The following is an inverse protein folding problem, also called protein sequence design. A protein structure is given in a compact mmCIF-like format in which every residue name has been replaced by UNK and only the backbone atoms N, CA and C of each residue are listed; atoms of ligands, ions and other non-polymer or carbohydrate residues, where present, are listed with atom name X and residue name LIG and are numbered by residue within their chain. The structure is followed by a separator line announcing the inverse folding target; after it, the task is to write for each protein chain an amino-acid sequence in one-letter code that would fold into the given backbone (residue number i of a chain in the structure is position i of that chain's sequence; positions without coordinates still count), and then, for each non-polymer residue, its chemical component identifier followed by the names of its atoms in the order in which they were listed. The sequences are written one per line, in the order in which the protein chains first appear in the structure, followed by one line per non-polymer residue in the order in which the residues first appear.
data_IF_640390671018
#
_entry.id   IF_640390671018
#
_cell.length_a   1.000
_cell.length_b   1.000
_cell.length_c   1.000
_cell.angle_alpha   90.00
_cell.angle_beta   90.00
_cell.angle_gamma   90.00
#
_symmetry.space_group_name_H-M   'P 1'
#
loop_
_entity.id
_entity.type
_entity.pdbx_description
1 polymer ?
#
# COMPACT_ATOMS: atom_id res chain seq x y z
N UNK A 1 18.63 -11.08 -12.85
CA UNK A 1 18.07 -12.12 -13.59
C UNK A 1 16.80 -11.79 -13.63
N UNK A 2 15.93 -12.42 -12.49
CA UNK A 2 14.38 -12.06 -12.63
C UNK A 2 13.38 -11.04 -12.99
N UNK A 3 14.07 -9.37 -12.82
CA UNK A 3 13.40 -8.22 -13.36
C UNK A 3 13.75 -8.45 -15.12
N UNK A 4 14.61 -8.99 -15.46
CA UNK A 4 14.68 -8.87 -16.86
C UNK A 4 14.03 -9.94 -17.65
N UNK A 5 13.50 -11.37 -17.36
CA UNK A 5 12.87 -11.78 -17.40
C UNK A 5 11.41 -11.58 -17.37
N UNK A 6 10.94 -11.12 -16.18
CA UNK A 6 9.75 -10.19 -16.28
C UNK A 6 9.30 -9.49 -17.55
N UNK A 7 10.61 -8.50 -17.49
CA UNK A 7 10.43 -7.13 -18.46
C UNK A 7 10.12 -7.92 -19.94
N UNK A 8 11.15 -9.20 -20.18
CA UNK A 8 10.86 -9.72 -21.43
C UNK A 8 9.51 -10.38 -21.67
N UNK A 9 8.78 -10.52 -20.57
CA UNK A 9 7.41 -11.50 -20.51
C UNK A 9 6.51 -10.60 -20.54
N UNK A 10 6.48 -9.60 -20.17
CA UNK A 10 5.57 -8.25 -20.34
C UNK A 10 5.84 -7.57 -21.81
N UNK A 11 7.12 -7.26 -21.98
CA UNK A 11 7.46 -7.08 -23.24
C UNK A 11 6.72 -7.68 -25.01
N UNK A 12 6.86 -9.07 -24.55
CA UNK A 12 6.28 -10.06 -25.62
C UNK A 12 4.82 -10.17 -25.31
N UNK A 13 4.20 -9.85 -24.58
CA UNK A 13 2.39 -9.69 -24.75
C UNK A 13 1.87 -8.12 -24.78
N UNK A 14 3.40 -7.68 -24.80
CA UNK A 14 2.28 -6.21 -25.92
C UNK A 14 3.14 -5.65 -27.01
N UNK A 15 3.86 -6.86 -27.29
CA UNK A 15 4.59 -7.26 -28.92
C UNK A 15 3.86 -6.47 -29.91
N UNK A 16 3.85 -5.46 -30.62
CA UNK A 16 3.08 -5.42 -32.00
C UNK A 16 3.90 -5.85 -33.22
N UNK A 17 3.15 -5.65 -34.25
CA UNK A 17 3.73 -5.95 -35.80
C UNK A 17 3.98 -5.02 -36.37
N UNK A 18 5.00 -4.65 -37.05
CA UNK A 18 4.71 -3.13 -37.99
C UNK A 18 4.62 -3.85 -39.56
N UNK A 19 5.01 -5.43 -39.75
CA UNK A 19 4.84 -5.89 -41.42
C UNK A 19 4.98 -7.47 -40.87
N UNK A 20 4.07 -8.37 -41.28
CA UNK A 20 4.37 -9.69 -41.12
C UNK A 20 5.35 -10.41 -40.88
N UNK A 21 6.74 -9.60 -41.02
CA UNK A 21 7.89 -10.03 -40.61
C UNK A 21 8.74 -9.46 -39.66
N UNK A 22 8.23 -7.83 -38.98
CA UNK A 22 8.94 -7.78 -37.91
C UNK A 22 8.20 -7.32 -36.84
N UNK A 23 8.63 -7.52 -35.57
CA UNK A 23 7.98 -7.54 -34.51
C UNK A 23 8.67 -6.47 -33.55
N UNK A 24 7.80 -5.33 -33.28
CA UNK A 24 8.28 -4.58 -32.24
C UNK A 24 7.94 -4.81 -30.97
N UNK A 25 9.07 -4.83 -29.97
CA UNK A 25 8.95 -5.20 -28.99
C UNK A 25 9.49 -4.12 -27.59
N UNK A 26 8.79 -3.42 -26.99
CA UNK A 26 8.72 -2.40 -26.14
C UNK A 26 9.41 -3.39 -24.52
N UNK A 27 10.19 -2.32 -24.06
CA UNK A 27 10.38 -3.18 -22.79
C UNK A 27 9.97 -1.92 -21.29
N UNK A 28 9.30 -2.64 -20.13
CA UNK A 28 8.72 -1.54 -19.65
C UNK A 28 9.48 -0.86 -18.98
N UNK A 29 9.30 0.66 -18.41
CA UNK A 29 10.17 1.01 -17.18
C UNK A 29 10.09 0.67 -16.53
N UNK A 30 10.94 -0.59 -15.64
CA UNK A 30 10.81 -0.97 -14.13
C UNK A 30 11.97 -0.55 -13.73
N UNK A 31 11.63 -0.44 -12.01
CA UNK A 31 12.84 -0.32 -10.91
C UNK A 31 12.67 -1.64 -10.00
N UNK A 32 13.66 -1.40 -9.42
CA UNK A 32 13.94 -2.15 -8.22
C UNK A 32 14.10 -1.07 -6.98
N UNK A 33 12.73 -1.26 -5.90
CA UNK A 33 12.73 -0.60 -5.03
C UNK A 33 13.41 -1.49 -4.07
N UNK A 34 14.53 -1.14 -3.19
CA UNK A 34 14.72 -1.34 -1.82
C UNK A 34 14.69 -1.04 -0.48
N UNK A 35 13.59 -2.00 0.04
CA UNK A 35 12.97 -0.94 1.32
C UNK A 35 13.86 -1.21 2.41
N UNK A 36 14.50 -2.13 2.50
CA UNK A 36 15.17 -2.90 3.70
C UNK A 36 16.81 -3.02 3.05
N UNK A 37 17.79 -1.64 3.24
CA UNK A 37 18.97 -2.08 2.70
C UNK A 37 19.81 -1.32 3.52
N UNK A 38 21.31 -2.02 4.46
CA UNK A 38 22.19 -1.55 5.16
C UNK A 38 23.56 -1.03 4.25
N UNK A 39 23.48 -1.60 3.19
CA UNK A 39 24.69 -1.13 1.98
C UNK A 39 24.68 0.37 1.42
N UNK A 40 25.02 0.63 1.06
CA UNK A 40 25.14 1.38 -0.57
C UNK A 40 25.06 0.28 -1.91
N UNK A 41 24.03 0.89 -2.53
CA UNK A 41 24.09 0.25 -3.91
C UNK A 41 24.34 0.90 -4.72
N UNK A 42 24.67 0.25 -5.67
CA UNK A 42 24.76 1.18 -7.11
C UNK A 42 23.35 1.95 -7.61
N UNK A 43 23.46 2.68 -8.36
CA UNK A 43 22.23 3.65 -8.54
C UNK A 43 21.45 2.44 -9.74
N UNK A 44 21.65 1.78 -10.59
CA UNK A 44 21.22 0.63 -11.24
C UNK A 44 21.50 -0.57 -11.20
N UNK A 45 21.17 -1.81 -11.77
CA UNK A 45 21.53 -3.34 -11.67
C UNK A 45 22.10 -3.09 -13.30
N UNK A 46 22.68 -4.15 -13.98
CA UNK A 46 23.14 -3.96 -15.02
C UNK A 46 23.16 -4.93 -15.85
N UNK A 47 22.65 -5.48 -16.57
CA UNK A 47 22.98 -6.64 -17.56
C UNK A 47 23.62 -6.62 -18.93
N UNK A 48 24.56 -7.49 -19.48
CA UNK A 48 24.51 -7.35 -20.99
C UNK A 48 24.34 -8.66 -21.64
N UNK A 49 23.25 -8.28 -22.43
CA UNK A 49 22.95 -9.51 -23.62
C UNK A 49 23.88 -9.16 -24.54
N UNK A 50 24.73 -10.88 -24.73
CA UNK A 50 25.26 -11.15 -25.96
C UNK A 50 24.71 -11.57 -27.31
N UNK A 51 24.29 -11.62 -28.39
CA UNK A 51 23.90 -12.11 -29.47
C UNK A 51 24.63 -13.33 -30.16
N UNK A 52 24.23 -14.04 -30.82
CA UNK A 52 25.26 -14.99 -31.48
C UNK A 52 25.63 -14.30 -32.44
N UNK A 53 25.44 -13.25 -33.03
CA UNK A 53 25.83 -12.47 -34.60
C UNK A 53 27.28 -11.65 -33.55
N UNK A 54 27.60 -11.33 -32.24
CA UNK A 54 28.37 -10.27 -31.71
C UNK A 54 28.02 -8.98 -30.93
N UNK A 55 26.12 -9.04 -31.86
CA UNK A 55 25.74 -7.76 -31.09
C UNK A 55 25.57 -7.88 -29.46
N UNK A 56 25.59 -6.60 -28.55
CA UNK A 56 25.84 -6.53 -27.35
C UNK A 56 24.45 -5.24 -27.39
N UNK A 57 23.70 -5.85 -26.44
CA UNK A 57 22.52 -4.59 -25.87
C UNK A 57 22.97 -4.74 -24.01
N UNK A 58 23.00 -3.13 -23.88
CA UNK A 58 22.93 -3.22 -22.30
C UNK A 58 21.36 -2.46 -21.98
N UNK A 59 21.55 -3.69 -20.41
CA UNK A 59 19.77 -3.87 -19.89
C UNK A 59 20.23 -3.27 -18.40
N UNK A 60 19.45 -2.27 -18.30
CA UNK A 60 19.72 -1.20 -16.88
C UNK A 60 18.83 -0.96 -16.47
N UNK A 61 18.41 -1.73 -14.96
CA UNK A 61 17.52 -1.40 -14.42
C UNK A 61 17.90 0.02 -12.88
N UNK A 62 17.00 0.63 -13.16
CA UNK A 62 17.26 1.76 -11.98
C UNK A 62 16.65 0.71 -10.55
N UNK A 63 17.94 1.72 -9.36
CA UNK A 63 17.53 1.08 -8.12
C UNK A 63 16.92 2.51 -7.25
N UNK A 64 15.59 2.04 -6.89
CA UNK A 64 15.66 2.65 -5.52
C UNK A 64 15.63 2.36 -4.26
N UNK A 65 16.49 3.47 -3.04
CA UNK A 65 16.26 2.90 -2.09
C UNK A 65 15.97 3.82 -0.91
N UNK A 66 14.94 3.61 -0.71
CA UNK A 66 14.18 3.93 0.80
C UNK A 66 14.66 4.58 1.45
N UNK A 67 15.48 4.57 1.76
CA UNK A 67 16.72 5.27 2.88
C UNK A 67 17.23 6.55 2.84
N UNK A 68 17.17 6.84 1.17
CA UNK A 68 17.35 7.57 0.75
C UNK A 68 16.57 8.77 0.87
N UNK A 69 15.15 8.50 0.69
CA UNK A 69 13.72 9.85 0.34
C UNK A 69 13.97 9.87 2.15
N UNK A 70 13.87 11.48 2.43
CA UNK A 70 13.89 12.09 3.35
C UNK A 70 12.08 12.02 3.67
N UNK A 71 11.28 12.74 4.80
CA UNK A 71 9.90 12.68 4.65
C UNK A 71 9.69 13.48 3.54
N UNK A 72 10.38 15.00 3.45
CA UNK A 72 10.39 16.13 2.46
C UNK A 72 10.19 15.38 1.16
N UNK A 73 11.08 14.86 0.56
CA UNK A 73 11.32 14.54 -0.73
C UNK A 73 9.77 13.10 -1.28
N UNK A 74 9.89 12.27 0.05
CA UNK A 74 8.55 11.50 -0.31
C UNK A 74 7.06 12.34 -0.69
N UNK A 75 6.99 13.94 0.46
CA UNK A 75 5.86 14.14 -0.18
C UNK A 75 5.92 14.96 -1.12
N UNK A 76 6.86 15.62 -1.35
CA UNK A 76 7.16 16.28 -2.50
C UNK A 76 7.24 15.87 -3.73
N UNK A 77 7.49 14.48 -3.99
CA UNK A 77 7.68 13.42 -5.26
C UNK A 77 6.54 12.47 -5.18
N UNK A 78 5.46 12.93 -4.40
CA UNK A 78 4.12 12.00 -3.72
C UNK A 78 4.65 10.66 -4.06
N UNK A 79 5.48 9.85 -3.17
CA UNK A 79 6.15 8.63 -3.23
C UNK A 79 4.86 7.91 -2.04
N UNK A 80 4.05 8.56 -1.66
CA UNK A 80 3.13 8.14 -0.23
C UNK A 80 3.19 6.83 -0.17
N UNK A 81 3.51 5.77 -0.28
CA UNK A 81 4.13 4.28 -0.63
C UNK A 81 5.20 4.09 0.54
N UNK A 82 5.85 5.10 0.41
CA UNK A 82 7.49 4.72 0.94
C UNK A 82 7.07 5.15 2.47
N UNK A 83 6.18 6.09 2.79
CA UNK A 83 5.97 6.68 4.54
C UNK A 83 5.98 5.02 5.50
N UNK A 84 5.27 4.59 5.21
CA UNK A 84 4.83 2.71 6.19
C UNK A 84 6.27 2.48 6.45
N UNK A 85 7.39 2.34 5.33
CA UNK A 85 8.29 1.62 5.44
C UNK A 85 9.94 2.75 6.51
N UNK A 86 9.35 3.88 6.49
CA UNK A 86 9.96 4.95 6.95
C UNK A 86 10.67 4.79 8.15
N UNK A 87 9.92 4.03 9.00
CA UNK A 87 10.12 3.33 10.48
C UNK A 87 11.52 2.44 10.04
N UNK A 88 11.60 1.82 9.02
CA UNK A 88 13.18 0.85 9.43
C UNK A 88 14.13 1.47 9.30
N UNK A 89 14.39 2.86 9.06
CA UNK A 89 15.68 3.80 9.37
C UNK A 89 15.93 3.86 10.77
N UNK A 90 15.26 3.57 11.66
CA UNK A 90 15.53 3.60 13.22
C UNK A 90 15.35 1.76 13.84
N UNK A 91 15.55 1.36 12.51
CA UNK A 91 15.48 -0.53 12.92
C UNK A 91 16.56 -0.56 13.87
N UNK A 92 17.59 -0.47 13.76
CA UNK A 92 18.97 -0.25 14.28
C UNK A 92 18.56 -0.07 15.96
N UNK A 93 18.47 0.59 15.94
CA UNK A 93 17.91 1.78 17.37
C UNK A 93 17.18 0.83 17.70
N UNK A 94 15.57 0.41 17.52
CA UNK A 94 14.53 0.06 17.99
C UNK A 94 14.82 -1.40 18.43
N UNK A 95 15.93 -2.05 17.51
CA UNK A 95 16.05 -3.65 18.12
C UNK A 95 17.53 -3.82 19.52
N UNK A 96 17.81 -2.47 18.98
CA UNK A 96 18.78 -1.79 20.81
C UNK A 96 18.44 -1.79 21.73
N UNK A 97 17.28 -1.84 22.04
CA UNK A 97 16.56 -1.48 23.21
C UNK A 97 16.02 -0.11 23.21
N UNK A 98 16.44 0.93 22.27
CA UNK A 98 16.03 2.32 21.95
C UNK A 98 16.27 2.93 23.09
N UNK A 99 17.58 3.33 23.58
CA UNK A 99 18.20 3.86 24.77
C UNK A 99 18.45 5.23 24.55
N UNK A 100 18.80 5.51 23.48
CA UNK A 100 18.97 6.97 22.88
C UNK A 100 18.24 7.94 22.66
N UNK A 101 17.86 8.64 23.74
CA UNK A 101 16.88 9.82 23.77
C UNK A 101 16.73 10.46 22.60
N UNK A 102 17.83 11.10 21.96
CA UNK A 102 17.78 12.21 20.85
C UNK A 102 17.40 11.08 19.69
N UNK A 103 17.63 9.89 19.01
CA UNK A 103 17.09 8.82 17.81
C UNK A 103 15.79 8.55 18.39
N UNK A 104 14.90 8.53 19.45
CA UNK A 104 13.80 8.39 19.99
C UNK A 104 12.23 10.00 19.64
N UNK A 105 13.59 10.88 20.27
CA UNK A 105 12.67 12.32 19.89
C UNK A 105 12.75 12.45 18.27
N UNK A 106 13.94 11.89 17.47
CA UNK A 106 13.56 12.25 16.22
C UNK A 106 12.89 11.19 15.30
N UNK A 107 12.58 9.54 15.51
CA UNK A 107 11.66 9.17 15.24
C UNK A 107 10.38 9.51 15.03
N UNK A 108 10.05 10.21 16.81
CA UNK A 108 8.48 10.67 16.96
C UNK A 108 8.35 12.11 16.14
N UNK A 109 9.57 13.04 16.25
CA UNK A 109 8.98 14.15 15.20
C UNK A 109 9.02 13.76 14.04
N UNK A 110 9.85 12.93 13.38
CA UNK A 110 9.45 12.16 11.45
C UNK A 110 7.75 11.73 11.71
N UNK A 111 7.40 11.23 12.98
CA UNK A 111 5.78 10.22 12.63
C UNK A 111 4.87 11.71 13.29
N UNK A 112 5.25 12.47 13.53
CA UNK A 112 4.20 13.49 13.99
C UNK A 112 4.49 14.16 12.76
N UNK A 113 4.95 15.34 11.80
CA UNK A 113 5.36 15.16 10.67
C UNK A 113 4.79 14.74 9.31
N UNK A 114 4.52 13.03 9.65
CA UNK A 114 4.03 12.61 8.70
C UNK A 114 2.84 12.30 8.70
N UNK A 115 2.15 12.39 10.14
CA UNK A 115 0.68 12.51 10.22
C UNK A 115 0.29 13.42 10.01
N UNK A 116 0.64 14.66 10.17
CA UNK A 116 0.21 16.05 10.01
C UNK A 116 -0.24 16.30 8.43
N UNK A 117 1.03 16.14 7.68
CA UNK A 117 0.70 16.09 6.44
C UNK A 117 -0.32 15.01 5.50
N UNK A 118 0.12 13.73 5.83
CA UNK A 118 -0.97 13.16 5.28
C UNK A 118 -2.71 13.37 5.61
N UNK A 119 -2.96 14.42 7.39
CA UNK A 119 -4.20 14.86 7.04
C UNK A 119 -4.41 15.69 6.31
N UNK A 120 -3.32 16.84 6.28
CA UNK A 120 -3.76 18.09 5.02
C UNK A 120 -4.07 17.54 3.39
N UNK A 121 -2.69 16.27 3.15
CA UNK A 121 -3.38 15.41 1.85
C UNK A 121 -4.38 15.19 1.73
N UNK A 122 -4.82 14.29 3.10
CA UNK A 122 -6.37 13.48 3.12
C UNK A 122 -7.52 14.40 2.93
N UNK A 123 -7.78 15.53 3.64
CA UNK A 123 -8.45 17.03 3.73
C UNK A 123 -8.22 17.36 1.97
N UNK A 124 -7.01 17.75 1.68
CA UNK A 124 -7.00 18.40 -0.15
C UNK A 124 -7.26 17.94 -1.15
N UNK A 125 -7.24 16.60 -0.68
CA UNK A 125 -7.88 15.33 -1.90
C UNK A 125 -8.62 14.73 -1.82
N UNK A 126 -9.63 15.08 -0.76
CA UNK A 126 -10.58 14.05 -0.40
C UNK A 126 -10.26 12.55 -0.50
N UNK A 127 -9.22 11.99 -0.37
CA UNK A 127 -8.39 11.00 -0.23
C UNK A 127 -8.53 10.27 1.50
N UNK A 128 -9.34 10.52 2.61
CA UNK A 128 -9.49 9.91 3.81
C UNK A 128 -9.23 8.72 3.73
N UNK A 129 -9.74 7.33 2.69
CA UNK A 129 -8.94 6.13 3.13
C UNK A 129 -7.94 6.03 2.62
N UNK A 130 -6.71 6.79 1.81
CA UNK A 130 -5.50 6.32 1.45
C UNK A 130 -4.74 6.54 3.03
N UNK A 131 -4.93 7.98 3.59
CA UNK A 131 -4.46 8.28 4.84
C UNK A 131 -4.84 7.21 6.26
N UNK A 132 -5.82 7.05 6.09
CA UNK A 132 -6.07 5.52 7.03
C UNK A 132 -5.04 4.23 6.90
N UNK A 133 -5.11 4.20 5.43
CA UNK A 133 -4.58 2.97 4.83
C UNK A 133 -2.91 2.82 5.25
N UNK A 134 -2.40 4.00 5.10
CA UNK A 134 -1.03 4.41 5.59
C UNK A 134 -0.67 4.24 7.09
N UNK A 135 -1.34 4.96 7.83
CA UNK A 135 -1.36 4.68 9.31
C UNK A 135 -1.43 3.26 9.83
N UNK A 136 -2.66 2.38 8.71
CA UNK A 136 -2.64 1.44 9.78
C UNK A 136 -1.37 0.39 9.29
N UNK A 137 -0.92 0.59 7.73
CA UNK A 137 0.43 0.10 7.53
C UNK A 137 1.56 0.43 8.31
N UNK A 138 1.79 1.98 8.86
CA UNK A 138 2.93 2.40 9.45
C UNK A 138 2.86 1.54 10.77
N UNK A 139 2.09 0.74 11.50
CA UNK A 139 1.16 0.74 12.65
C UNK A 139 1.61 -0.91 12.76
N UNK A 140 1.23 -1.43 12.00
CA UNK A 140 1.58 -2.86 11.48
C UNK A 140 2.97 -3.07 11.46
N UNK A 141 3.82 -2.26 10.67
CA UNK A 141 5.19 -2.47 10.56
C UNK A 141 5.78 -1.92 11.83
N UNK A 142 5.29 -1.13 12.46
CA UNK A 142 6.00 -0.69 13.67
C UNK A 142 5.77 -2.00 14.53
N UNK A 143 4.60 -2.22 14.89
CA UNK A 143 4.29 -3.55 15.29
C UNK A 143 5.48 -4.98 15.21
N UNK A 144 5.80 -5.18 13.89
CA UNK A 144 6.85 -6.22 13.67
C UNK A 144 8.08 -5.61 13.82
N UNK A 145 8.74 -4.70 13.77
CA UNK A 145 9.75 -4.06 14.35
C UNK A 145 10.00 -4.03 15.72
N UNK A 146 8.92 -3.14 16.45
CA UNK A 146 9.39 -2.78 18.26
C UNK A 146 8.89 -4.41 18.88
N UNK A 147 9.83 -4.20 20.11
CA UNK A 147 9.09 -5.58 20.84
C UNK A 147 7.97 -4.79 21.31
N UNK A 148 7.27 -6.10 22.45
CA UNK A 148 6.00 -6.00 22.47
C UNK A 148 5.62 -4.80 23.50
N UNK A 149 7.07 -5.04 24.40
CA UNK A 149 6.97 -4.10 25.95
C UNK A 149 8.02 -2.65 25.83
N UNK A 150 7.62 -2.30 24.70
CA UNK A 150 9.02 -0.81 25.00
C UNK A 150 7.53 -0.07 25.05
N UNK A 151 8.43 1.16 25.33
CA UNK A 151 7.95 2.34 25.76
C UNK A 151 8.00 3.27 24.35
N UNK A 152 8.27 2.89 23.50
CA UNK A 152 8.44 3.63 22.26
C UNK A 152 7.16 3.13 21.56
N UNK A 153 6.31 2.03 21.39
CA UNK A 153 5.49 1.92 21.06
C UNK A 153 4.35 2.68 21.54
N UNK A 154 4.03 2.85 22.69
CA UNK A 154 3.80 3.53 23.41
C UNK A 154 3.40 5.22 23.00
N UNK A 155 4.56 5.57 22.84
CA UNK A 155 4.65 7.03 22.38
C UNK A 155 4.19 7.00 20.68
N UNK A 156 4.53 6.23 19.76
CA UNK A 156 4.01 6.25 18.90
C UNK A 156 2.61 5.99 18.22
N UNK A 157 2.07 5.15 19.28
CA UNK A 157 0.74 4.84 19.78
C UNK A 157 0.04 6.31 19.53
N UNK A 158 0.42 6.97 20.63
CA UNK A 158 -0.03 8.07 20.82
C UNK A 158 0.17 9.31 19.66
N UNK A 159 1.47 9.33 19.58
CA UNK A 159 1.74 10.11 18.09
C UNK A 159 0.47 9.75 16.77
N UNK A 160 0.30 8.52 16.77
CA UNK A 160 -0.53 8.08 15.46
C UNK A 160 -1.52 7.86 15.50
N UNK A 161 -2.15 7.33 16.81
CA UNK A 161 -3.23 6.48 17.05
C UNK A 161 -4.50 7.53 17.47
N UNK A 162 -4.17 8.90 18.22
CA UNK A 162 -5.19 9.84 19.37
C UNK A 162 -6.93 9.77 18.34
N UNK A 163 -6.44 10.07 17.06
CA UNK A 163 -7.79 10.45 16.29
C UNK A 163 -8.14 8.72 15.61
N UNK A 164 -7.42 8.31 15.43
CA UNK A 164 -7.66 6.89 14.29
C UNK A 164 -8.53 6.47 14.49
N UNK A 165 -8.02 5.82 15.87
CA UNK A 165 -9.41 5.11 17.04
C UNK A 165 -10.65 5.08 16.34
N UNK A 166 -10.75 7.23 16.70
CA UNK A 166 -11.79 7.35 16.45
C UNK A 166 -12.85 6.99 15.16
N UNK A 167 -11.77 7.56 13.86
CA UNK A 167 -11.78 7.72 12.66
C UNK A 167 -12.54 5.94 12.53
N UNK A 168 -11.88 5.25 12.96
CA UNK A 168 -11.61 3.81 12.69
C UNK A 168 -13.07 3.70 13.15
N UNK A 169 -13.40 3.78 14.39
CA UNK A 169 -14.33 3.12 14.91
C UNK A 169 -16.09 4.00 13.78
N UNK A 170 -15.99 5.39 13.48
CA UNK A 170 -16.84 5.78 12.92
C UNK A 170 -17.00 5.07 11.33
N UNK A 171 -15.80 4.85 11.26
CA UNK A 171 -16.01 3.92 9.32
C UNK A 171 -16.26 2.40 9.68
N UNK A 172 -15.67 2.29 10.67
CA UNK A 172 -16.46 0.77 10.99
C UNK A 172 -18.07 0.70 11.01
N UNK A 173 -18.79 1.89 12.08
CA UNK A 173 -20.07 1.87 12.27
C UNK A 173 -20.76 1.84 10.99
N UNK A 174 -20.19 3.29 10.46
CA UNK A 174 -20.91 3.74 8.69
C UNK A 174 -20.90 1.89 7.78
N UNK A 175 -19.68 1.02 7.53
CA UNK A 175 -19.85 0.33 7.24
C UNK A 175 -20.55 -1.24 7.62
N UNK A 176 -20.77 -1.15 8.76
CA UNK A 176 -21.61 -1.74 9.76
C UNK A 176 -23.13 -1.38 9.39
N UNK A 177 -23.60 -0.45 9.80
CA UNK A 177 -24.83 0.14 9.19
C UNK A 177 -25.54 -0.26 7.94
N UNK A 178 -24.60 0.19 6.79
CA UNK A 178 -24.63 0.22 4.97
C UNK A 178 -24.79 -1.52 4.84
N UNK A 179 -24.01 -2.27 5.83
CA UNK A 179 -24.18 -3.57 5.44
C UNK A 179 -25.41 -4.71 6.06
N UNK A 180 -26.33 -3.75 7.12
CA UNK A 180 -26.63 -3.85 7.86
C UNK A 180 -27.81 -3.56 7.46
N UNK A 181 -28.30 -2.48 6.55
CA UNK A 181 -29.03 -1.80 5.64
C UNK A 181 -29.13 -3.07 4.51
N UNK A 182 -28.61 -3.12 4.00
CA UNK A 182 -28.21 -4.07 2.57
C UNK A 182 -28.39 -5.48 2.60
N UNK A 183 -28.33 -6.13 3.88
CA UNK A 183 -29.09 -7.55 4.23
C UNK A 183 -30.40 -7.26 4.67
N UNK A 184 -30.67 -6.25 5.78
CA UNK A 184 -32.21 -5.65 5.94
C UNK A 184 -33.48 -5.88 4.62
N UNK A 185 -32.76 -5.32 3.62
CA UNK A 185 -33.22 -4.68 2.57
C UNK A 185 -33.39 -5.96 1.17
N UNK A 186 -32.12 -7.10 1.06
CA UNK A 186 -32.25 -8.46 0.57
C UNK A 186 -33.21 -9.12 1.33
N UNK A 187 -32.98 -9.34 2.80
CA UNK A 187 -34.07 -10.47 3.44
C UNK A 187 -35.81 -9.69 3.67
N UNK A 188 -35.89 -8.52 3.50
CA UNK A 188 -37.66 -8.45 3.17
C UNK A 188 -37.95 -8.10 1.94
N UNK A 189 -36.76 -7.83 0.79
CA UNK A 189 -37.30 -8.26 -0.57
C UNK A 189 -37.65 -9.83 -0.53
N UNK A 190 -36.78 -10.41 -0.51
CA UNK A 190 -36.79 -12.10 0.10
C UNK A 190 -38.19 -12.76 0.36
N UNK A 191 -38.48 -12.31 1.51
CA UNK A 191 -39.52 -12.73 2.71
C UNK A 191 -41.30 -12.16 2.26
N UNK A 192 -41.07 -11.14 1.22
CA UNK A 192 -42.44 -10.28 0.86
C UNK A 192 -42.53 -11.23 -0.42
N UNK A 193 -41.32 -11.46 -1.35
CA UNK A 193 -41.75 -12.14 -2.72
C UNK A 193 -42.20 -13.80 -2.09
N UNK A 194 -41.54 -13.96 -0.76
CA UNK A 194 -42.32 -15.50 -0.38
C UNK A 194 -43.24 -15.32 -0.10
N UNK A 195 -44.02 -14.37 0.93
CA UNK A 195 -45.31 -14.38 0.96
C UNK A 195 -46.41 -13.69 0.60
N UNK A 196 -46.22 -12.92 -0.99
CA UNK A 196 -47.05 -12.47 -2.01
C UNK A 196 -47.19 -14.05 -2.71
N UNK A 197 -46.33 -14.95 -2.87
CA UNK A 197 -46.51 -15.78 -3.58
C UNK A 197 -47.06 -17.08 -2.97
N UNK A 198 -47.10 -16.89 -2.02
CA UNK A 198 -48.53 -17.53 -0.90
C UNK A 198 -49.51 -17.12 -0.97
N UNK A 199 -49.60 -15.88 -1.08
CA UNK A 199 -50.92 -15.33 -0.88
C UNK A 199 -51.58 -15.51 -2.18
N UNK A 200 -51.08 -15.01 -3.66
CA UNK A 200 -51.36 -15.76 -4.85
C UNK A 200 -52.08 -17.53 -4.51
N UNK A 201 -51.37 -18.19 -4.04
CA UNK A 201 -51.54 -19.55 -4.56
C UNK A 201 -52.92 -19.48 -3.28
N UNK A 202 -53.00 -18.86 -2.17
CA UNK A 202 -54.19 -19.25 -1.03
C UNK A 202 -55.98 -19.02 -2.09
N UNK A 203 -55.27 -17.36 -2.53
CA UNK A 203 -56.42 -17.07 -3.25
C UNK A 203 -56.60 -17.93 -4.37
N UNK A 204 -55.85 -18.86 -5.19
CA UNK A 204 -56.15 -19.23 -6.15
C UNK A 204 -57.12 -20.78 -5.99
N UNK A 205 -56.80 -21.48 -4.93
CA UNK A 205 -57.94 -22.49 -4.28
C UNK A 205 -59.21 -22.01 -3.99
N UNK A 206 -58.73 -20.99 -3.01
CA UNK A 206 -60.28 -20.64 -2.47
C UNK A 206 -61.04 -20.10 -3.88
N UNK A 207 -60.69 -19.81 -4.69
CA UNK A 207 -61.66 -19.40 -6.53
C UNK A 207 -61.66 -20.36 -7.08
N UNK A 208 -61.38 -21.41 -7.03
CA UNK A 208 -61.89 -22.93 -7.65
C UNK A 208 -62.91 -23.86 -6.85
#
# INVERSE_FOLDING_TARGET
IRMFEYDISIAIEHASYENDEIWEIEFPQSCVLYIRNHRDLSDYHEAVVKFADGQKVRYRVPILQAKKYTVDRIFEKRLLILLPYHILRYEHFLKHNGTDTRKLQQLLADFREINRRLEETAEKENKSHLYMDMIVLIEQIADYIIPKNNTIRKGLGDVMGGKILKLRSEELLELGEARGEARGEARGKAKGRLEGKREERLDAIQNM
#
